data_IF_966069409177
#
_entry.id   IF_966069409177
#
_cell.length_a   1.000
_cell.length_b   1.000
_cell.length_c   1.000
_cell.angle_alpha   90.00
_cell.angle_beta   90.00
_cell.angle_gamma   90.00
#
_symmetry.space_group_name_H-M   'P 1'
#
loop_
_entity.id
_entity.type
_entity.pdbx_description
1 polymer ?
#
# COMPACT_ATOMS: atom_id res chain seq x y z
N UNK A 1 -7.64 24.69 -8.88
CA UNK A 1 -7.00 23.98 -7.98
C UNK A 1 -6.11 23.16 -8.63
N UNK A 2 -5.07 23.70 -9.67
CA UNK A 2 -4.31 22.60 -10.39
C UNK A 2 -2.52 23.18 -10.54
N UNK A 3 -2.09 24.05 -9.24
CA UNK A 3 -1.06 24.62 -9.61
C UNK A 3 -0.05 24.21 -8.93
N UNK A 4 -0.34 22.79 -7.80
CA UNK A 4 0.42 22.78 -7.23
C UNK A 4 0.53 21.45 -7.19
N UNK A 5 0.70 20.56 -7.80
CA UNK A 5 1.15 19.81 -8.31
C UNK A 5 2.38 19.72 -9.90
N UNK A 6 2.86 20.78 -10.17
CA UNK A 6 3.82 20.66 -11.09
C UNK A 6 4.86 21.25 -10.34
N UNK A 7 5.30 22.07 -9.30
CA UNK A 7 6.27 22.29 -8.40
C UNK A 7 6.94 21.04 -7.57
N UNK A 8 5.67 20.40 -7.01
CA UNK A 8 6.56 18.85 -6.02
C UNK A 8 6.82 17.79 -7.11
N UNK A 9 6.11 17.95 -8.09
CA UNK A 9 7.27 16.81 -9.42
C UNK A 9 8.66 17.58 -9.90
N UNK A 10 8.97 19.11 -9.49
CA UNK A 10 10.27 19.30 -10.17
C UNK A 10 10.76 19.00 -8.84
N UNK A 11 10.76 19.74 -7.78
CA UNK A 11 11.35 19.78 -6.08
C UNK A 11 11.94 18.20 -6.46
N UNK A 12 10.78 17.12 -6.42
CA UNK A 12 10.75 15.64 -6.48
C UNK A 12 12.50 15.38 -7.59
N UNK A 13 12.28 15.86 -8.65
CA UNK A 13 12.97 15.66 -9.96
C UNK A 13 14.46 15.80 -9.25
N UNK A 14 14.58 17.06 -8.48
CA UNK A 14 15.74 17.84 -8.68
C UNK A 14 16.27 17.20 -7.39
N UNK A 15 15.58 16.91 -5.97
CA UNK A 15 15.98 16.47 -4.95
C UNK A 15 16.46 15.10 -4.85
N UNK A 16 15.26 14.15 -5.92
CA UNK A 16 15.54 12.38 -5.92
C UNK A 16 17.73 12.59 -7.08
N UNK A 17 17.47 13.76 -8.00
CA UNK A 17 18.65 13.71 -8.43
C UNK A 17 20.04 14.84 -7.36
N UNK A 18 19.39 15.00 -6.50
CA UNK A 18 20.56 15.73 -5.50
C UNK A 18 20.47 14.92 -4.84
N UNK A 19 19.97 13.59 -3.86
CA UNK A 19 20.12 12.30 -3.37
C UNK A 19 20.85 11.13 -3.83
N UNK A 20 20.28 11.14 -5.16
CA UNK A 20 21.20 10.16 -5.78
C UNK A 20 22.59 10.40 -5.99
N UNK A 21 22.99 12.22 -6.61
CA UNK A 21 24.34 12.24 -6.28
C UNK A 21 24.79 12.80 -5.28
N UNK A 22 24.52 12.99 -3.87
CA UNK A 22 25.18 13.03 -2.66
C UNK A 22 25.56 11.73 -2.51
N UNK A 23 24.69 10.54 -2.72
CA UNK A 23 24.77 9.42 -2.34
C UNK A 23 26.28 8.77 -3.10
N UNK A 24 26.47 9.41 -4.60
CA UNK A 24 27.33 8.77 -5.26
C UNK A 24 28.46 10.33 -5.19
N UNK A 25 28.61 11.09 -4.57
CA UNK A 25 29.41 11.94 -4.11
C UNK A 25 29.92 11.09 -2.75
N UNK A 26 29.00 11.06 -1.77
CA UNK A 26 29.76 10.20 -0.67
C UNK A 26 31.16 9.01 -0.89
N UNK A 27 30.16 7.90 -2.38
CA UNK A 27 31.42 7.24 -2.79
C UNK A 27 32.79 7.45 -3.39
N UNK A 28 32.48 8.61 -3.93
CA UNK A 28 33.62 8.92 -4.82
C UNK A 28 34.70 9.88 -4.50
N UNK A 29 34.46 10.43 -3.05
CA UNK A 29 35.67 11.31 -2.43
C UNK A 29 36.96 10.69 -1.96
N UNK A 30 38.02 10.57 -2.52
CA UNK A 30 39.16 9.37 -2.19
C UNK A 30 40.39 10.27 -1.73
N UNK A 31 40.11 11.56 -1.14
CA UNK A 31 41.17 12.77 -0.19
C UNK A 31 40.21 13.51 0.58
N UNK A 32 40.09 12.74 1.94
CA UNK A 32 39.25 13.63 3.28
C UNK A 32 39.87 11.83 3.95
N UNK A 33 40.83 11.97 4.79
CA UNK A 33 41.45 11.72 6.18
C UNK A 33 40.45 11.09 7.35
N UNK A 34 39.26 10.50 7.34
CA UNK A 34 38.64 9.80 7.88
C UNK A 34 37.94 8.37 6.89
N UNK A 35 38.49 7.36 6.57
CA UNK A 35 37.92 5.98 6.47
C UNK A 35 38.04 5.34 7.02
N UNK A 36 37.19 6.00 8.24
CA UNK A 36 36.22 5.09 8.83
C UNK A 36 35.68 4.24 7.89
N UNK A 37 35.29 2.87 7.98
CA UNK A 37 34.82 2.09 7.06
C UNK A 37 33.47 2.06 7.60
N UNK A 38 32.70 3.40 7.12
CA UNK A 38 31.56 2.86 7.46
C UNK A 38 30.84 1.45 6.72
N UNK A 39 30.37 0.58 7.91
CA UNK A 39 29.55 -0.51 7.45
C UNK A 39 28.33 -0.10 6.43
N UNK A 40 28.38 -0.11 5.55
CA UNK A 40 27.86 -0.28 3.98
C UNK A 40 25.70 -0.01 4.75
N UNK A 41 25.60 -0.95 5.44
CA UNK A 41 24.37 -0.76 6.66
C UNK A 41 24.28 0.18 6.82
N UNK A 42 25.18 0.99 7.76
CA UNK A 42 24.73 2.10 8.44
C UNK A 42 24.51 3.58 7.45
N UNK A 43 25.34 3.41 6.01
CA UNK A 43 25.04 4.42 5.09
C UNK A 43 23.56 4.27 4.66
N UNK A 44 23.02 2.91 4.29
CA UNK A 44 21.46 2.20 4.18
C UNK A 44 20.71 3.03 5.04
N UNK A 45 20.83 2.93 6.88
CA UNK A 45 20.20 3.24 7.69
C UNK A 45 20.23 4.92 7.32
N UNK A 46 21.11 5.90 7.58
CA UNK A 46 21.38 6.63 7.20
C UNK A 46 20.40 7.87 6.11
N UNK A 47 20.15 6.73 5.15
CA UNK A 47 19.54 7.34 3.93
C UNK A 47 18.10 7.39 4.28
N UNK A 48 17.34 6.05 4.78
CA UNK A 48 16.32 6.01 5.40
C UNK A 48 15.96 6.54 6.16
N UNK A 49 16.38 7.31 6.93
CA UNK A 49 16.05 8.40 8.12
C UNK A 49 15.85 9.45 7.47
N UNK A 50 17.02 10.19 6.47
CA UNK A 50 16.87 11.19 5.50
C UNK A 50 15.71 10.69 5.70
N UNK A 51 15.40 9.85 4.27
CA UNK A 51 13.58 9.67 3.72
C UNK A 51 12.60 9.85 4.43
N UNK A 52 12.96 9.34 5.05
CA UNK A 52 11.60 9.30 5.98
C UNK A 52 11.29 10.96 6.07
N UNK A 53 12.42 11.55 7.46
CA UNK A 53 12.16 13.12 7.36
C UNK A 53 11.81 13.65 7.08
N UNK A 54 12.48 13.69 5.27
CA UNK A 54 11.66 14.29 4.09
C UNK A 54 10.27 14.34 3.63
N UNK A 55 9.79 12.72 4.19
CA UNK A 55 8.48 12.63 3.94
C UNK A 55 7.50 12.72 5.62
N UNK A 56 8.25 13.25 6.27
CA UNK A 56 7.14 13.60 7.44
C UNK A 56 6.53 12.29 7.90
N UNK A 57 7.37 11.41 7.76
CA UNK A 57 7.29 9.51 8.30
C UNK A 57 7.52 9.22 9.84
N UNK A 58 7.21 8.81 10.80
CA UNK A 58 7.65 8.36 11.85
C UNK A 58 8.58 6.70 11.99
N UNK A 59 9.14 7.34 12.80
CA UNK A 59 10.61 6.27 12.78
C UNK A 59 9.97 5.25 13.90
N UNK A 60 9.37 4.14 12.98
CA UNK A 60 8.80 3.02 14.24
C UNK A 60 9.19 1.84 13.68
N UNK A 61 10.08 1.80 12.56
CA UNK A 61 10.50 0.35 11.91
C UNK A 61 11.51 -0.37 12.15
N UNK A 62 11.52 -1.11 11.99
CA UNK A 62 13.31 -2.05 12.32
C UNK A 62 14.57 -1.70 11.16
N UNK A 63 15.67 -0.94 12.17
CA UNK A 63 16.56 -0.64 11.56
C UNK A 63 17.36 -1.57 10.92
N UNK A 64 17.43 -3.04 11.45
CA UNK A 64 17.78 -3.96 10.47
C UNK A 64 17.23 -5.35 11.14
N UNK A 65 17.18 -6.11 10.07
CA UNK A 65 18.80 -6.68 9.51
C UNK A 65 18.37 -5.42 7.84
N UNK A 66 19.75 -4.98 7.51
CA UNK A 66 19.34 -4.41 6.21
C UNK A 66 18.05 -4.67 4.43
N UNK A 67 17.69 -6.27 4.44
CA UNK A 67 16.87 -6.58 3.66
C UNK A 67 15.32 -5.88 3.87
N UNK A 68 15.13 -5.76 5.35
CA UNK A 68 13.94 -4.77 5.49
C UNK A 68 13.71 -3.39 5.24
N UNK A 69 15.34 -3.04 5.24
CA UNK A 69 14.84 -1.52 4.73
C UNK A 69 14.68 -1.45 3.49
N UNK A 70 15.37 -2.32 2.33
CA UNK A 70 14.97 -2.58 1.29
C UNK A 70 13.65 -2.75 1.17
N UNK A 71 12.80 -3.61 1.71
CA UNK A 71 11.41 -3.75 1.59
C UNK A 71 10.58 -2.52 1.91
N UNK A 72 10.91 -1.73 2.87
CA UNK A 72 10.59 -0.74 3.45
C UNK A 72 10.44 0.63 2.39
N UNK A 73 11.75 0.50 1.70
CA UNK A 73 11.72 1.34 0.00
C UNK A 73 10.54 1.04 -0.80
N UNK A 74 10.85 -0.03 -0.95
CA UNK A 74 9.84 -0.76 -1.65
C UNK A 74 8.61 -0.66 -1.46
N UNK A 75 7.87 -1.00 -0.38
CA UNK A 75 6.26 -0.61 0.30
C UNK A 75 6.12 1.29 0.38
N UNK A 76 7.26 2.23 -0.09
CA UNK A 76 6.62 3.21 0.07
C UNK A 76 7.31 4.03 -1.11
N UNK A 77 7.79 3.17 -1.80
CA UNK A 77 7.27 3.66 -3.74
C UNK A 77 6.74 4.13 -3.78
N UNK A 78 6.62 5.51 -5.00
CA UNK A 78 5.64 6.00 -5.82
C UNK A 78 4.39 4.97 -6.26
N UNK A 79 5.50 3.78 -6.38
CA UNK A 79 4.47 3.13 -7.67
C UNK A 79 3.41 2.18 -6.73
N UNK A 80 4.22 1.35 -5.51
CA UNK A 80 3.24 0.72 -4.92
C UNK A 80 2.68 1.31 -3.93
N UNK A 81 2.81 2.45 -4.13
CA UNK A 81 1.48 3.23 -3.29
C UNK A 81 0.31 3.77 -3.60
N UNK A 82 0.88 3.92 -4.84
CA UNK A 82 -0.49 4.41 -6.26
C UNK A 82 -0.96 2.86 -6.71
N UNK A 83 -0.38 2.08 -6.34
CA UNK A 83 -1.18 0.65 -6.61
C UNK A 83 -1.95 0.10 -5.84
N UNK A 84 -1.67 0.61 -4.15
CA UNK A 84 -2.54 0.35 -3.08
C UNK A 84 -3.63 1.69 -3.29
N UNK A 85 -3.38 2.49 -3.09
CA UNK A 85 -4.33 3.61 -3.58
C UNK A 85 -5.46 3.15 -4.89
N UNK A 86 -4.57 2.26 -6.02
CA UNK A 86 -5.90 1.92 -7.14
C UNK A 86 -6.83 0.52 -6.70
N UNK A 87 -6.01 -0.15 -5.68
CA UNK A 87 -7.03 -1.17 -5.28
C UNK A 87 -7.63 -0.81 -4.44
N UNK A 88 -7.88 0.14 -3.34
CA UNK A 88 -8.98 0.82 -2.39
C UNK A 88 -9.90 1.40 -3.42
N UNK A 89 -9.46 1.92 -4.25
CA UNK A 89 -10.49 2.75 -4.80
C UNK A 89 -11.28 1.67 -5.66
N UNK A 90 -10.93 0.52 -6.67
CA UNK A 90 -11.12 -0.62 -7.24
C UNK A 90 -12.36 -1.50 -6.02
N UNK A 91 -11.80 -1.16 -5.11
CA UNK A 91 -12.87 -1.88 -3.88
C UNK A 91 -14.76 -1.20 -3.95
N UNK A 92 -13.82 -0.28 -3.95
CA UNK A 92 -14.80 1.30 -3.47
C UNK A 92 -15.80 1.29 -4.71
N UNK A 93 -15.29 0.93 -5.86
CA UNK A 93 -16.09 1.16 -7.41
C UNK A 93 -16.85 -0.21 -7.24
N UNK A 94 -16.39 -1.62 -6.81
CA UNK A 94 -16.63 -2.95 -6.73
C UNK A 94 -18.29 -3.05 -6.28
N UNK A 95 -18.35 -2.05 -4.86
CA UNK A 95 -19.67 -2.30 -3.99
C UNK A 95 -21.04 -1.48 -4.99
N UNK A 96 -20.59 -0.76 -6.37
CA UNK A 96 -21.87 -0.37 -6.89
C UNK A 96 -22.00 -1.30 -8.02
N UNK A 97 -21.27 -2.36 -8.20
CA UNK A 97 -21.22 -3.59 -9.07
C UNK A 97 -21.82 -4.82 -8.74
N UNK A 98 -21.75 -4.72 -6.69
CA UNK A 98 -22.32 -5.75 -6.76
C UNK A 98 -23.84 -5.96 -6.10
N UNK A 99 -24.04 -7.39 -6.14
CA UNK A 99 -25.57 -7.56 -5.74
C UNK A 99 -25.52 -7.43 -4.24
N UNK A 100 -26.56 -6.20 -3.99
CA UNK A 100 -27.64 -5.79 -4.85
C UNK A 100 -27.28 -4.60 -5.96
N UNK A 101 -26.68 -4.58 -7.24
CA UNK A 101 -26.40 -3.54 -8.24
C UNK A 101 -27.05 -2.08 -7.93
N UNK A 102 -26.42 -1.12 -7.57
CA UNK A 102 -26.46 0.42 -7.30
C UNK A 102 -26.76 0.61 -8.78
N UNK A 103 -26.15 0.44 -9.64
CA UNK A 103 -26.45 0.99 -11.06
C UNK A 103 -28.07 0.66 -11.67
N UNK A 104 -28.65 1.52 -11.17
CA UNK A 104 -29.98 1.35 -12.01
C UNK A 104 -30.01 2.89 -12.70
N UNK A 105 -31.04 2.87 -14.01
CA UNK A 105 -31.16 4.12 -14.62
C UNK A 105 -32.25 5.01 -13.71
N UNK A 106 -33.29 4.65 -12.63
CA UNK A 106 -34.10 4.87 -11.95
C UNK A 106 -34.21 4.71 -10.63
N UNK A 107 -34.28 5.61 -9.31
CA UNK A 107 -34.18 4.82 -8.23
C UNK A 107 -35.57 4.64 -7.42
N UNK A 108 -36.31 5.09 -8.58
CA UNK A 108 -38.19 4.86 -8.36
C UNK A 108 -38.39 3.24 -8.17
N UNK A 109 -38.91 3.09 -6.96
CA UNK A 109 -39.24 1.71 -6.43
C UNK A 109 -40.34 1.05 -6.97
N UNK A 110 -41.22 2.26 -7.83
CA UNK A 110 -42.51 1.52 -8.89
C UNK A 110 -42.29 1.50 -10.00
N UNK A 111 -40.87 1.43 -10.29
CA UNK A 111 -40.25 1.59 -11.96
C UNK A 111 -40.00 0.48 -11.75
N UNK A 112 -40.03 -1.16 -11.02
CA UNK A 112 -39.06 -2.30 -11.11
C UNK A 112 -38.34 -2.71 -12.62
N UNK A 113 -37.17 -1.82 -13.20
CA UNK A 113 -36.88 -2.31 -14.06
C UNK A 113 -35.57 -2.99 -13.73
N UNK A 114 -35.18 -4.29 -14.69
CA UNK A 114 -33.86 -5.84 -13.89
C UNK A 114 -32.65 -4.66 -13.89
N UNK A 115 -31.94 -4.62 -13.14
CA UNK A 115 -30.69 -4.33 -12.65
C UNK A 115 -29.84 -5.31 -13.21
N UNK A 116 -28.46 -4.30 -13.56
CA UNK A 116 -27.42 -5.30 -14.03
C UNK A 116 -27.28 -5.87 -13.56
N UNK A 117 -27.05 -7.67 -13.52
CA UNK A 117 -26.28 -8.48 -12.40
C UNK A 117 -25.30 -9.03 -13.23
N UNK A 118 -24.35 -9.10 -12.53
CA UNK A 118 -22.70 -9.98 -13.06
C UNK A 118 -22.85 -11.44 -12.81
N UNK A 119 -22.53 -12.39 -13.23
CA UNK A 119 -22.29 -13.46 -13.32
C UNK A 119 -21.46 -13.92 -11.66
N UNK A 120 -21.91 -14.50 -11.08
CA UNK A 120 -20.96 -14.74 -9.71
C UNK A 120 -19.79 -14.69 -9.59
N UNK A 121 -19.57 -15.70 -10.55
CA UNK A 121 -17.82 -16.01 -10.66
C UNK A 121 -17.02 -14.76 -10.41
N UNK A 122 -17.32 -13.99 -11.57
CA UNK A 122 -16.56 -12.79 -11.87
C UNK A 122 -16.58 -11.92 -11.27
N UNK A 123 -17.36 -11.77 -10.35
CA UNK A 123 -17.09 -10.59 -8.76
C UNK A 123 -16.47 -11.57 -7.87
N UNK A 124 -16.98 -12.50 -7.78
CA UNK A 124 -16.09 -13.75 -6.64
C UNK A 124 -14.56 -13.34 -6.33
N UNK A 125 -14.48 -13.57 -8.06
CA UNK A 125 -12.63 -13.59 -8.14
C UNK A 125 -12.44 -12.21 -8.25
N UNK A 126 -12.64 -11.02 -8.75
CA UNK A 126 -12.55 -9.72 -8.70
C UNK A 126 -12.25 -9.49 -6.90
N UNK A 127 -13.30 -9.46 -6.07
CA UNK A 127 -13.01 -9.57 -4.57
C UNK A 127 -11.93 -10.48 -3.98
N UNK A 128 -12.33 -11.49 -4.32
CA UNK A 128 -10.82 -12.58 -4.42
C UNK A 128 -9.43 -11.94 -4.42
N UNK A 129 -8.78 -11.35 -5.67
CA UNK A 129 -7.81 -10.79 -6.17
C UNK A 129 -7.42 -9.82 -5.45
N UNK A 130 -8.72 -8.49 -4.90
CA UNK A 130 -8.19 -7.52 -4.09
C UNK A 130 -7.69 -7.98 -2.87
N UNK A 131 -8.95 -8.68 -2.08
CA UNK A 131 -8.85 -8.78 -0.76
C UNK A 131 -7.54 -9.68 -0.58
N UNK A 132 -6.97 -10.57 -1.59
CA UNK A 132 -5.68 -11.01 -1.30
C UNK A 132 -4.37 -9.99 -1.02
N UNK A 133 -4.47 -8.94 -2.16
CA UNK A 133 -3.71 -7.65 -1.96
C UNK A 133 -3.78 -6.80 -0.80
N UNK A 134 -4.94 -6.73 0.33
CA UNK A 134 -5.11 -5.96 1.28
C UNK A 134 -4.75 -6.76 2.26
N UNK A 135 -5.05 -8.33 2.01
CA UNK A 135 -4.17 -9.34 3.11
C UNK A 135 -2.98 -9.18 3.30
N UNK A 136 -2.30 -9.38 2.02
CA UNK A 136 -0.17 -9.17 2.06
C UNK A 136 -0.24 -7.61 2.73
N UNK A 137 -1.05 -6.42 1.73
CA UNK A 137 -0.73 -5.24 2.54
C UNK A 137 -0.85 -5.47 4.06
N UNK A 138 -1.25 -5.59 4.61
CA UNK A 138 -1.67 -6.18 6.28
C UNK A 138 -0.46 -6.57 6.51
N UNK A 139 -0.12 -7.93 6.05
CA UNK A 139 0.90 -8.59 6.51
C UNK A 139 2.18 -7.89 6.72
N UNK A 140 2.57 -6.97 5.69
CA UNK A 140 3.48 -6.10 4.83
C UNK A 140 3.18 -5.47 6.31
N UNK A 141 2.57 -4.24 6.53
CA UNK A 141 2.29 -3.28 7.46
C UNK A 141 2.84 -3.88 8.95
N UNK A 142 2.66 -5.44 9.27
CA UNK A 142 2.54 -5.40 10.29
C UNK A 142 3.99 -6.34 10.48
N UNK A 143 4.68 -6.54 9.71
CA UNK A 143 6.11 -7.12 9.62
C UNK A 143 7.34 -6.35 9.16
N UNK A 144 6.83 -4.76 9.17
CA UNK A 144 7.61 -4.15 9.40
C UNK A 144 8.12 -2.88 10.27
N UNK A 145 6.77 -3.08 10.87
CA UNK A 145 6.68 -2.13 12.43
C UNK A 145 6.74 -3.40 13.22
N UNK A 146 7.30 -4.76 13.33
CA UNK A 146 7.27 -5.42 13.85
C UNK A 146 6.22 -6.08 14.97
N UNK A 147 5.99 -7.16 15.02
CA UNK A 147 4.75 -7.19 15.94
C UNK A 147 4.34 -6.83 17.16
N UNK A 148 5.78 -6.24 17.95
CA UNK A 148 5.84 -5.77 19.61
C UNK A 148 5.11 -4.47 19.55
N UNK A 149 5.44 -3.26 18.17
CA UNK A 149 4.92 -2.20 18.20
C UNK A 149 3.83 -2.35 17.44
N UNK A 150 3.40 -3.30 16.40
CA UNK A 150 2.43 -2.75 15.98
C UNK A 150 0.82 -3.07 16.92
N UNK A 151 1.14 -4.14 17.88
CA UNK A 151 0.44 -4.75 19.05
C UNK A 151 0.00 -3.20 19.80
N UNK A 152 0.69 -2.09 19.92
CA UNK A 152 0.33 -0.88 20.28
C UNK A 152 -0.18 0.17 19.50
N UNK A 153 -0.50 -0.14 18.54
CA UNK A 153 -1.19 0.84 17.41
C UNK A 153 -2.81 -0.24 16.87
N UNK A 154 -3.90 0.37 17.74
CA UNK A 154 -4.88 -0.40 17.15
C UNK A 154 -5.47 -0.44 16.02
N UNK A 155 -5.07 0.54 14.97
CA UNK A 155 -5.17 0.46 13.44
C UNK A 155 -4.92 -0.70 12.75
N UNK A 156 -3.55 -0.94 13.08
CA UNK A 156 -2.97 -2.13 12.46
C UNK A 156 -3.57 -3.58 12.76
N UNK A 157 -3.84 -3.51 14.05
CA UNK A 157 -5.01 -4.84 14.25
C UNK A 157 -5.90 -4.52 13.92
N UNK A 158 -6.77 -3.73 13.86
CA UNK A 158 -8.21 -3.20 12.87
C UNK A 158 -7.95 -3.43 11.63
N UNK A 159 -7.19 -3.41 10.90
CA UNK A 159 -6.74 -3.49 9.80
C UNK A 159 -6.28 -5.53 9.43
N UNK A 160 -5.70 -5.69 10.17
CA UNK A 160 -5.48 -7.27 9.82
C UNK A 160 -6.50 -7.92 10.58
N UNK A 161 -7.25 -7.79 11.22
CA UNK A 161 -8.88 -8.52 11.96
C UNK A 161 -9.74 -8.09 10.68
N UNK A 162 -10.20 -7.07 10.38
CA UNK A 162 -11.02 -7.02 9.47
C UNK A 162 -10.70 -7.63 8.05
N UNK A 163 -9.72 -7.83 7.63
CA UNK A 163 -9.19 -8.54 6.46
C UNK A 163 -9.28 -9.62 6.97
N UNK A 164 -9.15 -10.45 7.80
CA UNK A 164 -9.28 -11.58 8.14
C UNK A 164 -10.21 -12.40 8.42
N UNK A 165 -11.44 -11.36 8.50
CA UNK A 165 -12.87 -11.85 8.72
C UNK A 165 -12.97 -11.42 7.50
N UNK A 166 -12.90 -10.74 6.63
CA UNK A 166 -13.54 -10.35 4.99
C UNK A 166 -13.21 -11.83 4.26
N UNK A 167 -11.84 -12.40 4.79
CA UNK A 167 -11.41 -13.46 3.69
C UNK A 167 -12.19 -14.56 4.21
N UNK A 168 -12.69 -15.29 5.21
CA UNK A 168 -13.06 -16.02 5.97
C UNK A 168 -14.74 -15.90 4.66
N UNK A 169 -15.44 -14.85 5.26
CA UNK A 169 -16.45 -14.73 4.82
C UNK A 169 -16.36 -14.59 3.13
N UNK A 170 -15.16 -14.10 2.72
CA UNK A 170 -15.21 -14.71 1.04
C UNK A 170 -15.11 -16.63 0.56
N UNK A 171 -14.52 -17.21 1.40
CA UNK A 171 -14.45 -18.40 1.84
C UNK A 171 -15.57 -18.98 1.39
N UNK A 172 -16.21 -18.62 2.51
CA UNK A 172 -17.63 -19.11 2.56
C UNK A 172 -18.53 -18.59 1.47
N UNK A 173 -18.64 -17.69 0.95
CA UNK A 173 -19.07 -17.00 -0.40
C UNK A 173 -18.62 -17.79 -1.56
N UNK A 174 -17.41 -18.43 -2.16
CA UNK A 174 -16.96 -19.51 -2.68
C UNK A 174 -17.42 -20.72 -2.42
N UNK A 175 -17.97 -21.42 -1.14
CA UNK A 175 -18.68 -22.45 -1.40
C UNK A 175 -20.23 -23.00 -1.17
N UNK A 176 -20.88 -21.70 -0.76
CA UNK A 176 -22.07 -21.40 -0.97
C UNK A 176 -22.84 -20.29 -1.96
N UNK A 177 -22.11 -19.29 -2.04
CA UNK A 177 -22.85 -18.06 -2.95
C UNK A 177 -23.02 -17.78 -4.46
N UNK A 178 -22.93 -19.71 -5.08
CA UNK A 178 -22.82 -20.24 -6.55
C UNK A 178 -24.23 -21.22 -6.80
N UNK A 179 -24.42 -21.95 -5.45
CA UNK A 179 -25.63 -22.73 -5.57
C UNK A 179 -27.01 -22.28 -5.80
N UNK A 180 -27.25 -21.31 -5.89
CA UNK A 180 -28.80 -20.81 -6.45
C UNK A 180 -28.59 -19.75 -7.77
N UNK A 181 -28.24 -20.22 -8.66
CA UNK A 181 -29.17 -19.94 -9.79
C UNK A 181 -29.02 -21.20 -10.98
#
# INVERSE_FOLDING_TARGET
MLSHTRGYKIVDNILNKTIVKMSDIMIDNPHGGIRESWSEEHLVQAIVLLEDAYSFRSIEHKLSPPYILRLYRLYWSKRFQRLLTFIVSCQLLLIFIQYPSSLSRTSDLRQDRTRLTLPCGIQLFTEFICLIIFYIDAIMRTYLIGLKNARKKPWIIANFLITTISMVDLIFSCIFGCQGK
#
